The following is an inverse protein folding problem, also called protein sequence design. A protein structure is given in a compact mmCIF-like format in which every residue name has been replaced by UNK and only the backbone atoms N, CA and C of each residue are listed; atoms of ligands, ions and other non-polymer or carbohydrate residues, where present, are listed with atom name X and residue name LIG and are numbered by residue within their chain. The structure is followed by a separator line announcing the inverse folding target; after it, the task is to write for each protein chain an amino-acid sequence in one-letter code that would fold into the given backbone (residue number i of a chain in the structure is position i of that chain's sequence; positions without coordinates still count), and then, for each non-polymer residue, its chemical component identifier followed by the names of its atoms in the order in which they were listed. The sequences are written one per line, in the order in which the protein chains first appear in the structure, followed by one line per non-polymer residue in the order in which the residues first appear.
data_IF_591951745591
#
_entry.id   IF_591951745591
#
_cell.length_a   1.000
_cell.length_b   1.000
_cell.length_c   1.000
_cell.angle_alpha   90.00
_cell.angle_beta   90.00
_cell.angle_gamma   90.00
#
_symmetry.space_group_name_H-M   'P 1'
#
loop_
_entity.id
_entity.type
_entity.pdbx_description
1 polymer ?
#
# COMPACT_ATOMS: atom_id res chain seq x y z
N UNK A 1 -18.20 0.94 -9.06
CA UNK A 1 -16.58 1.86 -8.47
C UNK A 1 -15.32 0.96 -8.67
N UNK A 2 -14.41 0.66 -9.67
CA UNK A 2 -13.09 0.77 -9.07
C UNK A 2 -12.44 1.45 -8.38
N UNK A 3 -11.37 0.58 -7.85
CA UNK A 3 -10.32 1.08 -6.66
C UNK A 3 -9.08 0.42 -7.46
N UNK A 4 -8.18 1.16 -7.47
CA UNK A 4 -7.13 0.69 -7.64
C UNK A 4 -5.75 1.39 -6.83
N UNK A 5 -5.52 -0.34 -5.93
CA UNK A 5 -4.06 0.11 -5.27
C UNK A 5 -3.26 -0.34 -6.09
N UNK A 6 -2.20 1.06 -6.06
CA UNK A 6 -0.72 0.65 -6.83
C UNK A 6 0.38 0.68 -5.48
N UNK A 7 1.11 -0.22 -5.45
CA UNK A 7 2.52 -0.04 -4.61
C UNK A 7 3.83 1.33 -5.36
N UNK A 8 3.62 1.86 -4.41
CA UNK A 8 5.24 2.92 -4.69
C UNK A 8 6.29 1.73 -5.43
N UNK A 9 6.92 2.92 -6.13
CA UNK A 9 8.00 2.48 -7.03
C UNK A 9 9.16 1.93 -6.22
N UNK A 10 10.06 1.29 -6.59
CA UNK A 10 11.29 0.88 -6.03
C UNK A 10 12.09 2.19 -5.38
N UNK A 11 12.96 1.89 -3.95
CA UNK A 11 13.54 2.32 -3.34
C UNK A 11 14.77 1.85 -3.31
N UNK A 12 16.28 3.71 -3.09
CA UNK A 12 17.28 2.63 -2.79
C UNK A 12 17.31 2.25 -1.36
N UNK A 13 17.79 1.04 -1.31
CA UNK A 13 17.68 0.18 0.45
C UNK A 13 19.12 -0.89 0.04
N UNK A 14 20.30 -0.33 -0.39
CA UNK A 14 21.26 -1.71 -0.68
C UNK A 14 21.94 -1.88 0.93
N UNK A 15 21.40 -1.28 1.86
CA UNK A 15 21.77 -1.74 3.17
C UNK A 15 20.60 -2.87 3.85
N UNK A 16 19.62 -3.08 3.16
CA UNK A 16 18.69 -4.10 4.22
C UNK A 16 17.77 -2.88 5.12
N UNK A 17 17.45 -1.69 5.16
CA UNK A 17 17.03 -0.90 6.25
C UNK A 17 15.70 -1.41 6.06
N UNK A 18 15.47 -1.87 7.51
CA UNK A 18 13.49 -1.48 8.07
C UNK A 18 13.57 -0.03 7.87
N UNK A 19 12.28 -0.24 6.66
CA UNK A 19 11.88 1.19 6.65
C UNK A 19 9.86 0.82 6.73
N UNK A 20 9.04 1.88 7.37
CA UNK A 20 7.74 2.17 7.18
C UNK A 20 7.57 3.17 6.99
N UNK A 21 7.61 4.32 8.16
CA UNK A 21 7.31 5.57 8.32
C UNK A 21 8.39 6.45 8.13
N UNK A 22 9.96 5.95 8.05
CA UNK A 22 10.34 7.04 7.79
C UNK A 22 10.80 7.27 6.24
N UNK A 23 11.89 8.11 5.75
CA UNK A 23 11.68 8.33 4.46
C UNK A 23 12.96 7.60 3.71
N UNK A 24 13.24 7.53 3.00
CA UNK A 24 13.88 6.38 2.01
C UNK A 24 14.14 6.82 0.88
N UNK A 25 15.54 7.16 0.06
CA UNK A 25 15.93 7.13 -1.04
C UNK A 25 14.77 6.63 -2.63
N UNK A 26 14.34 7.44 -3.33
CA UNK A 26 14.20 6.76 -4.45
C UNK A 26 15.31 6.23 -5.14
N UNK A 27 14.96 4.59 -5.52
CA UNK A 27 16.07 4.33 -6.81
C UNK A 27 16.10 5.11 -8.07
N UNK A 28 17.19 5.27 -8.23
CA UNK A 28 17.73 6.09 -9.89
C UNK A 28 16.58 5.63 -10.64
N UNK A 29 16.14 4.89 -11.01
CA UNK A 29 15.27 4.50 -12.01
C UNK A 29 13.66 4.38 -11.64
N UNK A 30 13.42 5.56 -10.38
CA UNK A 30 12.48 4.97 -9.88
C UNK A 30 10.92 5.50 -11.08
N UNK A 31 11.44 6.34 -11.88
CA UNK A 31 10.37 6.53 -13.01
C UNK A 31 10.05 5.23 -14.29
N UNK A 32 11.05 4.60 -14.07
CA UNK A 32 11.08 3.45 -15.19
C UNK A 32 9.47 2.67 -16.09
N UNK A 33 8.97 2.42 -14.42
CA UNK A 33 7.28 2.34 -14.63
C UNK A 33 6.08 3.39 -14.49
N UNK A 34 6.40 4.56 -14.40
CA UNK A 34 5.22 5.78 -15.12
C UNK A 34 4.72 5.40 -15.87
N UNK A 35 5.45 5.77 -17.17
CA UNK A 35 4.15 5.67 -18.31
C UNK A 35 3.57 4.12 -18.04
N UNK A 36 4.27 3.25 -17.68
CA UNK A 36 3.22 1.80 -17.98
C UNK A 36 1.97 2.41 -16.61
N UNK A 37 1.96 2.66 -15.59
CA UNK A 37 1.58 2.52 -14.66
C UNK A 37 0.19 3.38 -15.61
N UNK A 38 0.25 4.60 -15.87
CA UNK A 38 -0.30 5.48 -16.42
C UNK A 38 -1.47 5.27 -17.43
N UNK A 39 -0.58 4.52 -18.85
CA UNK A 39 -1.40 3.65 -19.64
C UNK A 39 -2.20 2.66 -19.29
N UNK A 40 -1.84 1.62 -17.82
CA UNK A 40 -2.48 0.35 -17.90
C UNK A 40 -4.05 1.37 -16.72
N UNK A 41 -3.51 2.55 -16.65
CA UNK A 41 -4.92 3.32 -15.56
C UNK A 41 -5.91 3.97 -16.83
N UNK A 42 -5.00 4.43 -17.73
CA UNK A 42 -5.70 5.64 -18.48
C UNK A 42 -6.66 4.76 -19.36
N UNK A 43 -6.45 3.58 -19.85
CA UNK A 43 -7.63 2.68 -20.70
C UNK A 43 -8.63 1.98 -19.77
N UNK A 44 -8.78 2.53 -18.65
CA UNK A 44 -9.50 2.04 -17.71
C UNK A 44 -10.36 2.90 -16.62
N UNK A 45 -9.90 4.35 -16.70
CA UNK A 45 -10.50 5.20 -15.87
C UNK A 45 -11.33 6.01 -16.13
N UNK A 46 -12.86 5.82 -15.44
CA UNK A 46 -14.15 7.05 -15.83
C UNK A 46 -14.00 7.79 -14.97
N UNK A 47 -14.57 9.16 -15.53
CA UNK A 47 -14.61 10.47 -14.55
C UNK A 47 -16.12 10.46 -14.08
N UNK A 48 -16.23 10.74 -12.50
CA UNK A 48 -15.28 11.49 -11.68
C UNK A 48 -14.18 10.15 -11.38
N UNK A 49 -12.76 10.39 -11.07
CA UNK A 49 -12.06 9.57 -10.76
C UNK A 49 -11.44 10.75 -9.57
N UNK A 50 -10.79 10.02 -8.24
CA UNK A 50 -10.29 11.07 -7.47
C UNK A 50 -8.75 9.84 -7.26
N UNK A 51 -7.74 10.56 -6.69
CA UNK A 51 -7.05 9.89 -6.10
C UNK A 51 -6.32 9.83 -4.78
N UNK A 52 -5.68 9.01 -4.50
CA UNK A 52 -4.96 9.27 -3.08
C UNK A 52 -3.94 9.11 -2.89
N UNK A 53 -3.00 9.33 -2.30
CA UNK A 53 -1.31 8.69 -1.90
C UNK A 53 -1.43 8.94 -0.15
N UNK A 54 -0.75 8.16 0.16
CA UNK A 54 0.56 7.70 1.68
C UNK A 54 1.07 8.87 1.46
N UNK A 55 1.49 9.76 2.55
CA UNK A 55 2.09 10.86 2.65
C UNK A 55 3.26 10.86 2.35
N UNK A 56 4.39 9.99 2.47
CA UNK A 56 5.23 9.71 2.06
C UNK A 56 6.04 9.88 0.41
N UNK A 57 7.72 10.32 0.07
CA UNK A 57 7.89 10.66 -1.01
C UNK A 57 7.62 9.42 -1.99
N UNK A 58 7.72 8.16 -1.68
CA UNK A 58 7.72 7.39 -2.76
C UNK A 58 6.61 7.17 -2.98
N UNK A 59 5.68 7.15 -2.92
CA UNK A 59 3.66 7.66 -3.25
C UNK A 59 3.51 8.41 -3.29
N UNK A 60 4.07 9.65 -2.98
CA UNK A 60 3.53 11.40 -3.67
C UNK A 60 3.89 11.26 -5.00
N UNK A 61 5.21 10.99 -5.26
CA UNK A 61 6.10 11.34 -6.29
C UNK A 61 5.07 10.76 -7.58
N UNK A 62 4.88 9.14 -7.06
CA UNK A 62 3.86 8.45 -8.26
C UNK A 62 2.74 9.06 -8.20
N UNK A 63 1.78 9.52 -7.55
CA UNK A 63 0.96 10.33 -7.20
C UNK A 63 0.33 11.29 -7.40
N UNK A 64 1.67 12.45 -7.65
CA UNK A 64 2.31 13.58 -8.56
C UNK A 64 1.46 13.55 -9.92
N UNK A 65 2.62 12.57 -10.35
CA UNK A 65 2.99 12.19 -11.66
C UNK A 65 1.24 11.70 -12.19
N UNK A 66 0.46 11.00 -11.59
CA UNK A 66 -0.77 9.94 -12.11
C UNK A 66 -2.15 10.75 -12.30
N UNK A 67 -1.94 12.01 -11.06
CA UNK A 67 -2.88 12.30 -10.96
C UNK A 67 -3.07 13.86 -11.76
N UNK A 68 -1.64 14.43 -12.24
CA UNK A 68 -1.03 15.82 -12.95
C UNK A 68 -1.55 16.57 -11.81
N UNK A 69 -0.93 16.30 -10.00
CA UNK A 69 -0.82 16.91 -8.95
C UNK A 69 -2.05 16.87 -8.02
N UNK A 70 -3.07 16.60 -8.63
CA UNK A 70 -4.25 16.75 -8.24
C UNK A 70 -4.71 15.22 -7.40
N UNK A 71 -4.14 14.67 -6.12
CA UNK A 71 -4.74 14.04 -4.91
C UNK A 71 -4.75 14.34 -3.92
N UNK A 72 -5.11 13.52 -3.13
CA UNK A 72 -5.36 13.65 -1.45
C UNK A 72 -4.35 12.91 -0.64
N UNK A 73 -4.03 13.64 0.34
CA UNK A 73 -3.14 12.48 1.27
C UNK A 73 -3.67 11.98 2.32
N UNK A 74 -3.90 11.33 2.44
CA UNK A 74 -4.03 10.48 3.97
C UNK A 74 -3.12 9.52 4.65
N UNK A 75 -3.37 9.98 6.26
CA UNK A 75 -1.51 9.07 7.01
C UNK A 75 -2.65 7.61 7.06
N UNK A 76 -3.93 6.97 6.99
CA UNK A 76 -4.11 6.00 7.17
C UNK A 76 -3.91 5.21 6.26
N UNK A 77 -3.27 5.37 4.88
CA UNK A 77 -2.88 4.32 3.76
C UNK A 77 -1.27 4.62 4.15
N UNK A 78 -0.32 5.08 5.26
CA UNK A 78 0.94 5.33 5.21
C UNK A 78 1.23 3.31 5.65
N UNK A 79 2.70 3.06 5.51
CA UNK A 79 3.25 1.87 5.53
C UNK A 79 3.37 1.58 7.27
N UNK A 80 2.92 0.48 7.39
CA UNK A 80 3.38 -0.04 8.90
C UNK A 80 5.10 0.76 9.82
N UNK A 81 4.52 1.28 10.74
CA UNK A 81 5.16 2.25 11.54
C UNK A 81 6.54 1.13 12.44
N UNK A 82 7.25 0.35 12.04
CA UNK A 82 8.47 0.06 12.97
C UNK A 82 9.51 0.50 13.78
N UNK A 83 8.56 2.00 14.32
CA UNK A 83 9.13 2.37 15.24
C UNK A 83 10.59 2.30 15.56
N UNK A 84 11.11 1.78 16.91
CA UNK A 84 12.82 1.79 16.85
C UNK A 84 13.44 1.24 16.04
N UNK A 85 13.04 0.52 15.24
CA UNK A 85 13.61 -0.30 14.35
C UNK A 85 13.98 0.19 13.12
N UNK A 86 13.20 1.15 12.34
CA UNK A 86 13.00 2.62 11.56
C UNK A 86 14.95 2.55 11.30
N UNK A 87 14.80 2.53 10.06
CA UNK A 87 16.47 2.72 9.61
C UNK A 87 17.60 2.04 10.17
N UNK A 88 17.27 0.81 11.29
CA UNK A 88 18.13 -0.45 11.06
C UNK A 88 18.26 -1.35 9.90
N UNK A 89 18.98 -1.80 9.75
CA UNK A 89 19.57 -3.00 8.54
C UNK A 89 18.78 -4.28 9.88
N UNK A 90 18.16 -4.65 8.89
CA UNK A 90 17.34 -6.05 9.65
C UNK A 90 17.99 -6.82 10.11
N UNK A 91 19.23 -7.24 9.82
CA UNK A 91 20.29 -8.05 10.06
C UNK A 91 20.95 -7.63 11.87
N UNK A 92 20.24 -6.61 11.89
CA UNK A 92 20.91 -5.77 12.99
C UNK A 92 20.19 -5.65 14.29
N UNK A 93 18.86 -5.74 13.74
CA UNK A 93 16.90 -5.61 14.77
C UNK A 93 17.87 -6.98 15.56
N UNK A 94 17.73 -6.42 17.02
CA UNK A 94 17.44 -7.53 18.33
C UNK A 94 16.93 -8.63 18.04
N UNK A 95 17.94 -9.64 17.91
CA UNK A 95 17.08 -11.08 18.30
C UNK A 95 15.45 -11.53 18.91
N UNK A 96 16.41 -10.77 20.53
CA UNK A 96 14.92 -10.85 21.67
C UNK A 96 13.58 -10.18 21.46
N UNK A 97 13.85 -9.07 20.19
CA UNK A 97 12.37 -8.34 19.94
C UNK A 97 12.15 -8.92 18.15
N UNK A 98 12.88 -9.30 17.30
CA UNK A 98 12.83 -9.64 16.03
C UNK A 98 12.11 -11.31 16.25
N UNK A 99 12.46 -12.03 16.76
CA UNK A 99 11.80 -13.44 17.37
C UNK A 99 10.45 -13.37 17.67
N UNK A 100 10.30 -12.83 18.54
CA UNK A 100 8.62 -12.74 19.26
C UNK A 100 7.80 -12.22 17.90
N UNK A 101 8.01 -10.71 17.31
CA UNK A 101 7.58 -10.40 16.02
C UNK A 101 7.54 -11.02 14.83
N UNK A 102 8.61 -11.88 14.15
CA UNK A 102 8.20 -12.91 13.44
C UNK A 102 7.50 -14.08 13.80
N UNK A 103 6.83 -14.38 14.82
CA UNK A 103 6.22 -15.55 15.65
C UNK A 103 4.78 -15.20 15.66
N UNK A 104 4.60 -13.85 16.30
CA UNK A 104 3.12 -13.07 15.76
C UNK A 104 3.15 -11.47 15.58
N UNK A 105 3.65 -11.38 14.53
CA UNK A 105 3.53 -9.72 13.71
C UNK A 105 1.93 -8.97 13.54
N UNK A 106 1.20 -9.72 14.01
CA UNK A 106 -0.15 -9.66 13.97
C UNK A 106 -0.77 -8.55 14.95
N UNK A 107 0.02 -9.43 16.27
CA UNK A 107 -0.08 -8.60 17.50
C UNK A 107 1.03 -8.10 18.01
N UNK A 108 2.31 -8.24 18.17
CA UNK A 108 3.39 -7.88 18.66
C UNK A 108 3.68 -6.11 18.01
N UNK A 109 3.54 -5.48 19.27
CA UNK A 109 3.81 -4.31 18.82
C UNK A 109 4.99 -3.86 19.31
N UNK A 110 5.49 -3.35 17.68
CA UNK A 110 6.81 -2.71 18.25
C UNK A 110 6.72 -1.16 19.29
N UNK A 111 8.18 -1.15 19.93
CA UNK A 111 8.59 -0.24 20.60
C UNK A 111 8.19 0.90 19.43
N UNK A 112 7.50 2.46 19.94
CA UNK A 112 7.42 3.15 19.53
C UNK A 112 6.60 3.23 17.84
N UNK A 113 6.32 2.06 17.66
CA UNK A 113 5.95 1.85 16.57
C UNK A 113 4.38 1.16 16.72
N UNK A 114 3.91 0.58 15.44
CA UNK A 114 2.56 -0.41 15.46
C UNK A 114 2.76 -1.96 15.40
N UNK A 115 1.78 -2.35 15.60
CA UNK A 115 1.62 -3.81 14.81
C UNK A 115 0.64 -3.94 13.88
N UNK A 116 0.03 -4.90 13.43
CA UNK A 116 -0.27 -5.21 11.81
C UNK A 116 -1.55 -4.82 12.20
N UNK A 117 -2.37 -5.62 13.03
CA UNK A 117 -3.92 -5.12 13.33
C UNK A 117 -3.91 -3.45 13.69
N UNK A 118 -3.37 -2.84 13.75
CA UNK A 118 -3.72 -1.10 14.03
C UNK A 118 -3.11 -1.07 12.81
N UNK A 119 -2.13 -1.53 12.01
CA UNK A 119 -1.81 -0.86 10.10
C UNK A 119 -3.31 -1.47 9.63
N UNK A 120 -4.13 -2.31 10.31
CA UNK A 120 -5.35 -2.85 9.34
C UNK A 120 -6.21 -1.91 9.64
N UNK A 121 -6.63 -1.86 10.98
CA UNK A 121 -7.59 -1.16 11.30
C UNK A 121 -7.51 0.22 10.78
N UNK A 122 -6.37 1.17 10.52
CA UNK A 122 -6.57 2.26 10.22
C UNK A 122 -6.76 2.49 8.53
N UNK A 123 -6.16 1.06 7.85
CA UNK A 123 -6.23 0.98 6.44
C UNK A 123 -7.18 0.53 5.99
N UNK A 124 -8.10 -0.26 6.91
CA UNK A 124 -10.00 -1.04 6.76
C UNK A 124 -10.77 0.14 6.41
N UNK A 125 -10.76 1.50 7.70
CA UNK A 125 -11.27 2.85 8.07
C UNK A 125 -10.83 3.41 7.08
N UNK A 126 -9.99 3.93 6.30
CA UNK A 126 -9.90 4.29 4.96
C UNK A 126 -10.71 4.01 3.60
N UNK A 127 -10.57 2.50 3.36
CA UNK A 127 -11.19 1.81 2.40
C UNK A 127 -12.86 2.02 2.77
N UNK A 128 -12.84 1.51 4.18
CA UNK A 128 -14.94 2.30 4.17
C UNK A 128 -14.93 3.71 3.35
N UNK A 129 -14.43 4.03 4.26
CA UNK A 129 -14.47 5.75 3.47
C UNK A 129 -14.55 5.99 2.57
N UNK A 130 -13.67 5.59 1.33
CA UNK A 130 -14.10 5.92 0.25
C UNK A 130 -14.89 5.07 -0.47
N UNK A 131 -15.27 3.66 0.24
CA UNK A 131 -16.39 3.31 -0.69
C UNK A 131 -17.81 4.45 -0.44
N UNK A 132 -18.38 5.45 0.27
CA UNK A 132 -19.02 6.48 0.82
C UNK A 132 -19.10 7.30 -0.54
N UNK A 133 -17.96 7.62 -1.13
CA UNK A 133 -18.17 8.78 -2.18
C UNK A 133 -18.58 8.01 -3.81
N UNK A 134 -19.32 9.40 -4.53
CA UNK A 134 -19.79 9.58 -5.74
C UNK A 134 -18.66 8.87 -6.61
N UNK A 135 -17.17 8.97 -6.51
CA UNK A 135 -16.53 8.48 -7.52
C UNK A 135 -16.45 7.21 -8.39
N UNK A 136 -16.25 7.64 -9.69
CA UNK A 136 -16.10 6.03 -10.40
C UNK A 136 -15.21 5.22 -10.28
N UNK A 137 -14.26 5.58 -10.40
CA UNK A 137 -12.95 5.29 -10.13
C UNK A 137 -12.31 5.81 -8.89
N UNK A 138 -11.09 5.06 -8.59
CA UNK A 138 -10.67 5.43 -7.19
C UNK A 138 -8.70 5.07 -7.69
N UNK A 139 -7.95 5.76 -7.66
CA UNK A 139 -6.51 5.61 -7.54
C UNK A 139 -6.09 5.64 -6.19
N UNK A 140 -5.43 4.68 -5.38
CA UNK A 140 -4.45 4.59 -4.09
C UNK A 140 -3.24 4.41 -4.28
N UNK A 141 -2.12 5.58 -4.33
CA UNK A 141 -1.07 5.46 -4.61
C UNK A 141 -0.14 5.15 -2.79
N UNK A 142 0.09 3.56 -2.74
CA UNK A 142 0.41 3.40 -1.11
C UNK A 142 1.27 2.13 -1.00
N UNK A 143 0.76 1.39 -0.18
CA UNK A 143 2.33 0.47 0.15
C UNK A 143 2.01 -1.53 0.80
N UNK A 144 2.84 -1.98 0.51
CA UNK A 144 2.42 -3.53 0.75
C UNK A 144 2.07 -3.87 1.80
N UNK A 145 2.16 -3.26 2.69
CA UNK A 145 1.74 -3.33 4.18
C UNK A 145 0.15 -3.18 3.77
N UNK A 146 -0.66 -2.15 3.86
CA UNK A 146 -1.72 -1.86 3.72
C UNK A 146 -2.70 -2.26 2.58
N UNK A 147 -2.09 -2.42 1.02
CA UNK A 147 -2.62 -3.47 0.45
C UNK A 147 -2.92 -4.79 0.60
N UNK A 148 -2.09 -5.22 1.66
CA UNK A 148 -2.34 -7.00 2.05
C UNK A 148 -3.28 -7.20 3.19
N UNK A 149 -3.51 -5.87 3.67
CA UNK A 149 -4.39 -5.78 4.89
C UNK A 149 -5.78 -5.21 4.70
N UNK A 150 -5.88 -4.43 3.63
CA UNK A 150 -7.46 -4.10 2.66
C UNK A 150 -7.53 -5.90 1.83
N UNK A 151 -6.47 -6.68 1.27
CA UNK A 151 -6.61 -7.78 0.82
C UNK A 151 -8.09 -8.56 1.71
N UNK A 152 -6.98 -8.48 3.29
CA UNK A 152 -7.52 -9.31 3.94
C UNK A 152 -8.69 -8.95 4.70
N UNK A 153 -9.02 -7.88 4.76
CA UNK A 153 -10.29 -7.71 4.92
C UNK A 153 -11.92 -7.58 3.60
N UNK A 154 -11.33 -7.50 2.26
CA UNK A 154 -12.26 -7.87 1.30
C UNK A 154 -12.59 -9.18 1.20
N UNK A 155 -11.29 -9.87 1.33
CA UNK A 155 -11.31 -11.53 1.05
C UNK A 155 -12.07 -12.74 2.68
N UNK A 156 -11.84 -11.31 3.55
CA UNK A 156 -12.11 -12.29 5.12
C UNK A 156 -11.26 -13.42 5.69
N UNK A 157 -9.93 -13.41 5.28
CA UNK A 157 -9.04 -14.01 5.66
C UNK A 157 -8.00 -13.58 6.53
N UNK A 158 -8.14 -14.81 7.38
CA UNK A 158 -6.68 -14.31 8.97
C UNK A 158 -5.27 -13.74 8.86
N UNK A 159 -4.93 -12.72 9.53
CA UNK A 159 -4.31 -11.63 9.10
C UNK A 159 -2.91 -12.51 8.87
N UNK A 160 -2.55 -13.42 9.89
CA UNK A 160 -1.63 -14.09 9.85
C UNK A 160 -0.66 -14.56 8.31
N UNK A 161 -2.03 -14.48 7.32
CA UNK A 161 -1.53 -15.15 6.03
C UNK A 161 -1.43 -13.68 5.12
N UNK A 162 -1.11 -13.07 5.51
CA UNK A 162 -1.39 -11.15 4.92
C UNK A 162 0.17 -11.58 3.99
N UNK A 163 0.82 -11.80 4.43
CA UNK A 163 2.18 -12.36 4.17
C UNK A 163 2.34 -13.07 2.91
N UNK A 164 1.56 -13.82 2.64
CA UNK A 164 1.43 -15.26 1.81
C UNK A 164 1.02 -14.24 0.47
N UNK A 165 0.31 -13.04 0.31
CA UNK A 165 0.49 -12.43 -0.83
C UNK A 165 1.47 -11.65 -1.15
N UNK A 166 1.74 -11.82 -2.31
CA UNK A 166 3.25 -10.84 -2.77
C UNK A 166 2.41 -9.55 -3.33
N UNK A 167 2.94 -8.40 -2.84
CA UNK A 167 2.61 -7.41 -3.70
C UNK A 167 3.97 -6.74 -4.41
N UNK A 168 4.67 -6.81 -5.44
CA UNK A 168 5.77 -5.90 -6.02
C UNK A 168 5.49 -4.56 -6.01
N UNK A 169 6.71 -3.83 -6.31
CA UNK A 169 7.10 -2.87 -6.55
C UNK A 169 6.27 -2.05 -7.56
N UNK A 170 5.69 -1.05 -8.33
CA UNK A 170 4.80 -0.75 -9.54
C UNK A 170 3.37 -1.36 -9.65
N UNK A 171 3.28 -2.66 -8.55
CA UNK A 171 2.25 -3.29 -9.10
C UNK A 171 0.84 -2.97 -8.40
N UNK A 172 -0.47 -3.27 -9.25
CA UNK A 172 -1.65 -2.40 -9.56
C UNK A 172 -2.19 -3.68 -8.81
N UNK A 173 -3.15 -3.47 -7.88
CA UNK A 173 -4.12 -4.48 -7.26
C UNK A 173 -5.63 -4.09 -7.67
N UNK A 174 -6.55 -4.26 -8.59
CA UNK A 174 -7.88 -4.37 -8.41
C UNK A 174 -9.36 -4.26 -7.98
N UNK A 175 -9.49 -3.53 -7.44
CA UNK A 175 -10.95 -4.20 -6.39
C UNK A 175 -12.31 -3.26 -7.07
N UNK A 176 -13.24 -4.14 -7.42
CA UNK A 176 -14.35 -3.87 -8.19
C UNK A 176 -15.57 -3.72 -6.59
N UNK A 177 -16.00 -2.47 -6.26
CA UNK A 177 -17.16 -2.32 -5.35
C UNK A 177 -18.60 -2.00 -6.18
N UNK A 178 -19.81 -3.04 -5.88
CA UNK A 178 -21.04 -2.80 -6.47
C UNK A 178 -21.70 -2.49 -5.50
N UNK A 179 -22.36 -1.33 -5.70
CA UNK A 179 -22.58 -0.48 -4.87
C UNK A 179 -24.07 -0.54 -4.59
N UNK A 180 -24.60 -1.63 -5.50
CA UNK A 180 -25.81 -2.45 -5.21
C UNK A 180 -26.23 -2.94 -4.52
N UNK A 181 -25.59 -3.94 -3.99
CA UNK A 181 -25.20 -4.98 -3.42
C UNK A 181 -24.34 -4.90 -2.39
N UNK A 182 -23.55 -4.14 -2.11
CA UNK A 182 -22.72 -3.46 -0.84
C UNK A 182 -21.32 -4.74 -0.59
N UNK A 183 -20.84 -5.34 -2.13
CA UNK A 183 -20.09 -5.89 -2.26
C UNK A 183 -19.15 -5.54 -3.19
N UNK A 184 -17.94 -6.26 -2.74
CA UNK A 184 -16.43 -6.32 -3.41
C UNK A 184 -15.76 -7.30 -3.76
N UNK A 185 -15.15 -7.58 -5.24
CA UNK A 185 -14.39 -8.09 -6.26
C UNK A 185 -13.25 -7.93 -6.27
N UNK A 186 -12.31 -8.96 -6.03
CA UNK A 186 -10.81 -8.84 -6.44
C UNK A 186 -10.75 -9.19 -8.17
N UNK A 187 -10.38 -8.18 -8.58
CA UNK A 187 -10.62 -8.11 -10.25
C UNK A 187 -9.53 -9.03 -10.46
N UNK A 188 -7.89 -8.42 -9.94
CA UNK A 188 -6.62 -8.70 -10.38
C UNK A 188 -5.96 -8.44 -8.72
N UNK A 189 -4.70 -9.36 -8.86
CA UNK A 189 -3.53 -8.97 -7.31
C UNK A 189 -2.15 -8.44 -8.14
N UNK A 190 -1.42 -7.70 -7.74
CA UNK A 190 0.00 -7.63 -8.15
C UNK A 190 -0.25 -7.78 -9.24
N UNK A 191 -0.35 -7.07 -10.14
CA UNK A 191 -0.34 -7.09 -11.69
C UNK A 191 0.93 -6.02 -12.64
N UNK A 192 1.76 -6.68 -12.66
CA UNK A 192 3.15 -5.66 -12.67
C UNK A 192 3.49 -5.85 -14.40
N UNK A 193 3.85 -4.80 -14.86
CA UNK A 193 4.69 -4.93 -16.16
C UNK A 193 5.40 -6.47 -16.45
N UNK A 194 4.89 -6.28 -17.53
CA UNK A 194 5.27 -7.73 -18.80
C UNK A 194 6.62 -7.30 -18.81
N UNK A 195 8.12 -7.91 -18.33
CA UNK A 195 8.97 -7.60 -18.96
C UNK A 195 9.12 -8.61 -19.97
#
# INVERSE_FOLDING_TARGET
MNIYFIRHTEVYNPNKLCYGQSEIPLAENFTAHFDWLQDSLESSLESPTAFYSSPFRRCSKLADYLSNGNFITDKRIAELHFGDWEMQAWDKINPKELEPWMADFVNYKINNGENFLELYERSTAFFEDILTTENKDIVVVTHAGVIRSILAYVLDFPLEHAFNLEISYSSITKIVYQKEFKSTKIAFVNRTERV
#
